data_IF_237140426481
#
_entry.id   IF_237140426481
#
_cell.length_a   1.000
_cell.length_b   1.000
_cell.length_c   1.000
_cell.angle_alpha   90.00
_cell.angle_beta   90.00
_cell.angle_gamma   90.00
#
_symmetry.space_group_name_H-M   'P 1'
#
loop_
_entity.id
_entity.type
_entity.pdbx_description
1 polymer ?
#
# COMPACT_ATOMS: atom_id res chain seq x y z
N UNK A 1 -21.59 -21.79 8.23
CA UNK A 1 -20.45 -22.82 8.78
C UNK A 1 -20.53 -23.12 10.27
N UNK A 2 -20.27 -24.38 10.74
CA UNK A 2 -20.80 -24.61 12.10
C UNK A 2 -20.43 -23.98 13.49
N UNK A 3 -21.20 -23.53 14.33
CA UNK A 3 -20.21 -22.90 15.47
C UNK A 3 -18.39 -23.57 15.80
N UNK A 4 -19.12 -25.18 15.60
CA UNK A 4 -17.81 -25.93 16.22
C UNK A 4 -16.50 -25.75 15.05
N UNK A 5 -16.73 -25.46 13.60
CA UNK A 5 -15.75 -25.08 12.33
C UNK A 5 -15.73 -23.73 12.72
N UNK A 6 -16.64 -22.96 13.30
CA UNK A 6 -15.56 -21.31 13.35
C UNK A 6 -14.73 -21.40 14.52
N UNK A 7 -15.09 -22.12 15.81
CA UNK A 7 -13.74 -22.00 16.45
C UNK A 7 -12.36 -22.98 16.52
N UNK A 8 -12.22 -23.82 15.52
CA UNK A 8 -11.54 -24.29 14.95
C UNK A 8 -10.76 -23.80 14.27
N UNK A 9 -11.13 -23.10 12.92
CA UNK A 9 -10.78 -21.95 12.37
C UNK A 9 -10.07 -20.75 12.96
N UNK A 10 -10.45 -20.41 13.93
CA UNK A 10 -10.38 -19.25 14.92
C UNK A 10 -8.79 -19.85 15.64
N UNK A 11 -8.63 -20.68 16.09
CA UNK A 11 -8.11 -21.61 16.79
C UNK A 11 -6.49 -21.60 16.02
N UNK A 12 -6.87 -22.26 14.67
CA UNK A 12 -5.65 -21.86 14.08
C UNK A 12 -5.16 -20.83 13.55
N UNK A 13 -6.00 -19.91 13.05
CA UNK A 13 -5.39 -18.78 12.55
C UNK A 13 -4.78 -17.85 13.46
N UNK A 14 -5.08 -18.27 15.31
CA UNK A 14 -4.16 -17.84 16.14
C UNK A 14 -2.83 -18.16 16.31
N UNK A 15 -3.54 -19.68 16.25
CA UNK A 15 -1.60 -20.58 16.18
C UNK A 15 -0.82 -20.01 15.05
N UNK A 16 -1.26 -19.57 13.68
CA UNK A 16 -0.09 -19.14 12.42
C UNK A 16 0.47 -17.77 13.66
N UNK A 17 -0.05 -16.42 14.15
CA UNK A 17 0.31 -16.01 14.90
C UNK A 17 1.42 -16.04 15.91
N UNK A 18 1.76 -17.31 16.06
CA UNK A 18 2.92 -17.90 17.22
C UNK A 18 3.44 -18.18 16.73
N UNK A 19 3.92 -17.89 15.29
CA UNK A 19 5.54 -19.31 14.89
C UNK A 19 5.97 -18.69 15.35
N UNK A 20 7.21 -19.78 15.81
CA UNK A 20 8.34 -19.07 16.07
C UNK A 20 9.59 -18.81 15.07
N UNK A 21 10.29 -17.33 15.73
CA UNK A 21 11.16 -16.73 14.33
C UNK A 21 12.20 -16.41 15.06
N UNK A 22 13.35 -15.98 14.05
CA UNK A 22 14.46 -15.27 14.38
C UNK A 22 14.17 -13.93 14.14
N UNK A 23 13.31 -12.89 15.12
CA UNK A 23 13.56 -11.78 14.52
C UNK A 23 14.71 -11.13 15.20
N UNK A 24 15.36 -10.15 14.57
CA UNK A 24 16.04 -9.15 14.27
C UNK A 24 15.76 -8.25 13.76
N UNK A 25 15.69 -7.19 14.70
CA UNK A 25 15.15 -5.64 14.20
C UNK A 25 16.58 -5.06 13.45
N UNK A 26 16.11 -4.20 13.03
CA UNK A 26 17.09 -3.40 11.99
C UNK A 26 16.75 -2.10 12.34
N UNK A 27 18.10 -0.99 13.02
CA UNK A 27 18.09 0.36 13.65
C UNK A 27 19.19 0.90 12.83
N UNK A 28 18.51 1.37 11.58
CA UNK A 28 19.82 1.80 10.22
C UNK A 28 20.96 1.57 10.52
N UNK A 29 21.14 -0.21 10.15
CA UNK A 29 22.89 -0.82 10.45
C UNK A 29 23.73 0.29 9.84
N UNK A 30 25.12 -0.42 10.39
CA UNK A 30 26.31 0.35 9.71
C UNK A 30 26.81 -0.46 8.32
N UNK A 31 27.28 0.32 7.04
CA UNK A 31 27.69 0.03 5.95
C UNK A 31 27.89 -1.71 5.79
N UNK A 32 29.16 -2.14 6.74
CA UNK A 32 29.42 -3.13 6.80
C UNK A 32 28.63 -4.50 7.00
N UNK A 33 27.43 -4.31 7.71
CA UNK A 33 26.13 -5.06 8.09
C UNK A 33 25.48 -5.42 6.91
N UNK A 34 25.82 -4.16 5.53
CA UNK A 34 25.08 -4.46 4.34
C UNK A 34 25.80 -5.03 3.48
N UNK A 35 25.39 -7.02 2.94
CA UNK A 35 25.85 -7.38 2.38
C UNK A 35 25.61 -6.59 0.81
N UNK A 36 25.79 -7.19 -0.53
CA UNK A 36 25.55 -7.23 -1.44
C UNK A 36 23.55 -7.69 -1.87
N UNK A 37 23.52 -8.78 -0.84
CA UNK A 37 21.83 -9.54 -0.93
C UNK A 37 21.15 -8.30 -0.42
N UNK A 38 21.06 -8.17 1.04
CA UNK A 38 20.99 -7.40 1.75
C UNK A 38 20.25 -5.93 0.94
N UNK A 39 21.56 -5.31 0.31
CA UNK A 39 21.34 -3.89 -0.88
C UNK A 39 20.25 -4.58 -1.85
N UNK A 40 20.63 -5.92 -2.42
CA UNK A 40 19.30 -6.16 -3.64
C UNK A 40 18.02 -6.25 -3.02
N UNK A 41 17.96 -6.39 -1.51
CA UNK A 41 16.33 -6.90 -1.37
C UNK A 41 16.13 -5.62 -0.57
N UNK A 42 16.57 -4.30 -0.04
CA UNK A 42 16.20 -3.31 0.11
C UNK A 42 15.87 -2.21 -1.08
N UNK A 43 16.77 -2.57 -2.17
CA UNK A 43 16.28 -1.87 -2.80
C UNK A 43 15.85 -2.10 -3.98
N UNK A 44 14.79 -3.49 -3.81
CA UNK A 44 13.94 -4.03 -4.60
C UNK A 44 12.96 -2.77 -5.26
N UNK A 45 12.42 -3.27 -6.17
CA UNK A 45 11.09 -2.60 -6.82
C UNK A 45 9.57 -3.73 -6.51
N UNK A 46 8.92 -2.97 -5.05
CA UNK A 46 7.98 -3.70 -4.11
C UNK A 46 6.80 -4.62 -4.80
N UNK A 47 6.71 -4.27 -6.24
CA UNK A 47 5.88 -4.82 -6.94
C UNK A 47 6.17 -5.90 -7.61
N UNK A 48 7.59 -6.26 -7.83
CA UNK A 48 7.94 -7.59 -8.59
C UNK A 48 7.74 -8.61 -7.37
N UNK A 49 6.44 -9.03 -7.29
CA UNK A 49 6.33 -10.87 -6.44
C UNK A 49 6.29 -11.67 -6.56
N UNK A 50 6.50 -11.91 -8.15
CA UNK A 50 6.39 -13.22 -9.26
C UNK A 50 7.29 -14.45 -8.44
N UNK A 51 6.68 -15.03 -8.19
CA UNK A 51 7.52 -16.40 -7.72
C UNK A 51 7.73 -16.53 -6.57
N UNK A 52 7.61 -15.06 -5.61
CA UNK A 52 7.46 -15.37 -4.14
C UNK A 52 6.81 -16.49 -3.45
N UNK A 53 7.37 -17.24 -1.91
CA UNK A 53 6.26 -18.57 -2.10
C UNK A 53 5.40 -17.52 -0.57
N UNK A 54 3.96 -18.07 -1.19
CA UNK A 54 2.76 -18.05 -0.30
C UNK A 54 1.71 -18.92 0.19
N UNK A 55 1.27 -18.88 0.92
CA UNK A 55 -0.12 -19.48 1.51
C UNK A 55 -1.31 -20.03 0.71
N UNK A 56 -2.00 -20.78 0.56
CA UNK A 56 -3.14 -21.02 -0.13
C UNK A 56 -4.02 -20.15 0.70
N UNK A 57 -4.96 -19.12 -0.25
CA UNK A 57 -5.77 -18.41 0.00
C UNK A 57 -7.38 -18.53 -0.86
N UNK A 58 -8.37 -18.68 0.42
CA UNK A 58 -9.88 -18.70 -0.32
C UNK A 58 -10.03 -17.39 -1.05
N UNK A 59 -9.98 -17.07 -2.77
CA UNK A 59 -10.09 -16.12 -3.29
C UNK A 59 -11.93 -15.53 -3.14
N UNK A 60 -12.19 -14.06 -2.56
CA UNK A 60 -13.12 -13.68 -2.05
C UNK A 60 -13.09 -12.09 -3.35
N UNK A 61 -14.89 -12.17 -3.34
CA UNK A 61 -14.83 -11.05 -4.61
C UNK A 61 -15.20 -9.84 -2.87
N UNK A 62 -15.15 -8.57 -3.45
CA UNK A 62 -15.01 -7.49 -2.73
C UNK A 62 -16.10 -6.52 -3.03
N UNK A 63 -17.39 -5.98 -2.58
CA UNK A 63 -18.07 -4.90 -3.08
C UNK A 63 -17.24 -3.36 -2.94
N UNK A 64 -17.34 -3.00 -4.04
CA UNK A 64 -16.59 -1.28 -4.59
C UNK A 64 -16.94 -0.38 -3.29
N UNK A 65 -16.49 0.17 -2.93
CA UNK A 65 -16.94 1.15 -1.62
C UNK A 65 -16.86 2.65 -2.86
N UNK A 66 -17.87 3.42 -2.37
CA UNK A 66 -17.71 4.39 -3.18
C UNK A 66 -16.42 5.70 -3.52
N UNK A 67 -15.72 5.40 -2.78
CA UNK A 67 -14.29 6.40 -2.37
C UNK A 67 -13.55 5.98 -3.62
N UNK A 68 -13.17 4.70 -3.70
CA UNK A 68 -12.34 3.77 -4.49
C UNK A 68 -12.96 3.57 -5.71
N UNK A 69 -14.10 3.55 -6.50
CA UNK A 69 -14.75 4.10 -7.67
C UNK A 69 -14.47 5.63 -8.07
N UNK A 70 -14.43 6.64 -6.80
CA UNK A 70 -13.81 7.90 -7.40
C UNK A 70 -12.30 8.15 -7.35
N UNK A 71 -11.94 7.38 -6.50
CA UNK A 71 -10.65 7.31 -6.50
C UNK A 71 -9.82 7.57 -7.61
N UNK A 72 -10.23 5.89 -8.48
CA UNK A 72 -10.18 4.98 -9.78
C UNK A 72 -10.41 6.30 -11.04
N UNK A 73 -11.79 6.60 -10.97
CA UNK A 73 -12.32 8.06 -11.77
C UNK A 73 -11.06 9.03 -11.68
N UNK A 74 -11.00 9.40 -10.46
CA UNK A 74 -10.09 10.66 -10.46
C UNK A 74 -8.46 10.23 -11.04
N UNK A 75 -7.94 9.41 -10.96
CA UNK A 75 -6.86 8.57 -11.63
C UNK A 75 -6.53 8.59 -12.86
N UNK A 76 -7.77 8.16 -13.89
CA UNK A 76 -7.56 8.05 -14.98
C UNK A 76 -8.42 9.70 -15.72
N UNK A 77 -8.73 10.22 -14.82
CA UNK A 77 -9.12 11.66 -15.65
C UNK A 77 -8.10 12.35 -15.48
N UNK A 78 -7.36 12.29 -14.14
CA UNK A 78 -6.04 13.08 -14.38
C UNK A 78 -4.89 12.39 -15.50
N UNK A 79 -4.89 11.16 -16.01
CA UNK A 79 -4.15 10.26 -16.53
C UNK A 79 -4.69 11.47 -18.09
N UNK A 80 -6.11 11.16 -18.05
CA UNK A 80 -6.64 11.50 -19.82
C UNK A 80 -6.44 13.05 -19.55
N UNK A 81 -6.61 14.17 -18.86
CA UNK A 81 -6.09 15.35 -19.14
C UNK A 81 -4.57 15.57 -18.69
N UNK A 82 -3.50 14.85 -18.63
CA UNK A 82 -2.17 14.95 -19.35
C UNK A 82 -1.48 15.23 -17.76
N UNK A 83 -1.87 14.93 -16.77
CA UNK A 83 -1.19 15.28 -15.32
C UNK A 83 -0.03 14.32 -14.75
N UNK A 84 -0.18 13.13 -15.65
CA UNK A 84 0.57 11.90 -15.60
C UNK A 84 0.15 11.08 -16.68
N UNK A 85 0.99 10.02 -17.39
CA UNK A 85 0.31 8.65 -17.67
C UNK A 85 0.49 7.49 -16.81
N UNK A 86 0.14 6.47 -17.36
CA UNK A 86 -0.23 5.43 -16.53
C UNK A 86 1.38 4.34 -16.24
N UNK A 87 2.17 4.91 -16.20
CA UNK A 87 3.13 4.51 -15.90
C UNK A 87 3.87 5.33 -15.23
N UNK A 88 3.90 6.25 -14.56
CA UNK A 88 4.35 7.37 -13.93
C UNK A 88 3.41 7.11 -12.80
N UNK A 89 2.40 6.62 -12.61
CA UNK A 89 1.48 6.03 -11.42
C UNK A 89 1.70 4.83 -10.95
N UNK A 90 2.27 4.12 -12.32
CA UNK A 90 2.13 3.09 -11.61
C UNK A 90 3.89 2.72 -10.65
N UNK A 91 4.48 3.24 -11.36
CA UNK A 91 6.28 3.52 -10.44
C UNK A 91 5.76 4.33 -8.74
N UNK A 92 4.85 5.28 -9.40
CA UNK A 92 4.56 6.16 -7.70
C UNK A 92 4.02 5.06 -7.34
N UNK A 93 2.88 4.48 -7.38
CA UNK A 93 1.86 3.98 -6.64
C UNK A 93 2.17 2.19 -6.26
N UNK A 94 2.95 1.78 -7.16
CA UNK A 94 3.55 0.37 -6.61
C UNK A 94 5.00 0.02 -6.57
N UNK A 95 5.80 1.15 -6.33
CA UNK A 95 7.18 1.13 -6.42
C UNK A 95 7.69 2.40 -5.05
N UNK A 96 7.14 3.46 -5.41
CA UNK A 96 7.95 4.41 -4.41
C UNK A 96 7.61 4.52 -3.09
N UNK A 97 5.97 4.00 -3.08
CA UNK A 97 5.12 3.97 -1.59
C UNK A 97 6.12 3.20 -0.79
N UNK A 98 6.36 2.25 -1.12
CA UNK A 98 8.05 1.32 -0.31
C UNK A 98 7.51 0.07 0.41
N UNK A 99 8.22 -0.46 0.62
CA UNK A 99 7.78 -1.87 0.86
C UNK A 99 6.33 -2.23 1.93
N UNK A 100 6.39 -1.34 2.75
CA UNK A 100 5.79 -1.59 4.70
C UNK A 100 4.12 -0.99 3.93
N UNK A 101 4.14 0.32 3.32
CA UNK A 101 2.87 0.59 2.94
C UNK A 101 2.24 0.03 1.43
N UNK A 102 3.28 -0.53 0.54
CA UNK A 102 2.75 -1.32 -0.09
C UNK A 102 1.84 -2.92 -0.02
N UNK A 103 2.03 -3.44 1.19
CA UNK A 103 1.39 -4.52 1.75
C UNK A 103 1.10 -4.07 2.89
N UNK A 104 0.94 -3.35 3.33
CA UNK A 104 0.57 -2.59 4.85
C UNK A 104 -1.15 -1.89 4.51
N UNK A 105 -1.08 -1.04 3.02
CA UNK A 105 -2.50 -0.45 2.78
C UNK A 105 -2.94 -1.14 1.86
N UNK A 106 -4.63 -0.70 1.82
CA UNK A 106 -5.69 -1.57 0.75
C UNK A 106 -5.24 -0.64 -1.10
N UNK A 107 -5.68 -1.76 -1.42
CA UNK A 107 -5.12 -1.66 -2.79
C UNK A 107 -5.08 -0.14 -3.44
N UNK A 108 -6.95 0.57 -3.79
CA UNK A 108 -7.16 1.52 -3.72
C UNK A 108 -6.67 3.04 -2.74
N UNK A 109 -6.29 2.37 -1.38
CA UNK A 109 -5.74 3.71 -0.59
C UNK A 109 -4.49 3.53 -1.19
N UNK A 110 -3.57 2.81 -1.80
CA UNK A 110 -2.68 3.26 -2.79
C UNK A 110 -2.57 4.26 -3.58
N UNK A 111 -3.85 4.14 -4.16
CA UNK A 111 -4.02 5.21 -5.56
C UNK A 111 -4.37 6.13 -5.07
N UNK A 112 -5.62 5.97 -4.54
CA UNK A 112 -5.54 7.71 -3.80
C UNK A 112 -4.64 8.28 -2.86
N UNK A 113 -3.68 7.45 -1.83
CA UNK A 113 -2.25 8.42 -1.99
C UNK A 113 -1.14 9.10 -2.75
N UNK A 114 -1.62 8.18 -4.28
CA UNK A 114 -0.65 8.87 -5.20
C UNK A 114 -1.08 9.43 -6.20
N UNK A 115 -2.40 9.90 -6.16
CA UNK A 115 -3.10 11.10 -6.93
C UNK A 115 -2.96 12.13 -6.02
N UNK A 116 -2.93 11.95 -4.85
CA UNK A 116 -2.58 13.58 -3.87
C UNK A 116 -1.18 13.84 -4.29
N UNK A 117 -0.27 12.63 -4.05
CA UNK A 117 1.01 12.75 -4.41
C UNK A 117 1.50 13.65 -5.66
N UNK A 118 0.80 12.96 -6.88
CA UNK A 118 1.21 13.65 -8.16
C UNK A 118 1.29 14.95 -8.30
N UNK A 119 0.16 15.52 -7.28
CA UNK A 119 -0.59 17.13 -7.58
C UNK A 119 0.21 17.72 -6.62
N UNK A 120 0.98 17.61 -5.27
CA UNK A 120 2.03 18.25 -4.93
C UNK A 120 3.44 18.12 -5.53
N UNK A 121 4.11 16.86 -6.12
CA UNK A 121 5.38 16.57 -6.44
C UNK A 121 5.72 17.64 -8.04
N UNK A 122 4.44 17.17 -8.79
CA UNK A 122 4.21 18.57 -10.11
C UNK A 122 3.75 20.12 -9.59
N UNK A 123 3.42 20.26 -8.19
CA UNK A 123 3.09 21.56 -8.11
C UNK A 123 2.51 22.10 -8.74
N UNK A 124 1.19 21.54 -8.87
CA UNK A 124 -0.07 21.93 -9.51
C UNK A 124 -0.90 21.96 -7.71
N UNK A 125 -0.68 21.56 -6.45
CA UNK A 125 -1.41 22.42 -5.69
C UNK A 125 0.13 22.23 -4.77
N UNK A 126 0.26 23.05 -3.25
CA UNK A 126 1.21 23.03 -2.47
C UNK A 126 1.11 21.54 -1.63
N UNK A 127 1.77 21.15 -0.57
CA UNK A 127 1.49 20.43 0.55
C UNK A 127 1.01 21.21 1.97
N UNK A 128 0.75 22.77 1.75
CA UNK A 128 -0.22 23.14 2.77
C UNK A 128 -1.18 23.46 2.06
N UNK A 129 -1.49 23.69 0.91
CA UNK A 129 -3.14 23.80 0.08
C UNK A 129 -3.32 22.59 0.49
N UNK A 130 -2.67 21.02 0.30
CA UNK A 130 -3.37 19.85 0.93
C UNK A 130 -3.92 19.46 2.33
N UNK A 131 -2.56 20.23 3.00
CA UNK A 131 -3.46 19.61 4.18
C UNK A 131 -4.79 20.77 4.66
N UNK A 132 -4.44 21.98 4.58
CA UNK A 132 -5.48 23.00 4.94
C UNK A 132 -6.47 22.14 4.13
N UNK A 133 -6.83 22.01 2.96
CA UNK A 133 -8.38 20.83 2.18
C UNK A 133 -8.42 19.75 3.30
N UNK A 134 -7.57 18.73 3.53
CA UNK A 134 -7.93 17.81 4.55
C UNK A 134 -8.48 18.62 6.20
N UNK A 135 -8.01 19.33 6.40
CA UNK A 135 -8.72 20.05 7.42
C UNK A 135 -10.10 20.19 7.32
N UNK A 136 -10.35 21.25 6.18
CA UNK A 136 -11.22 21.79 6.31
C UNK A 136 -12.54 20.56 5.76
N UNK A 137 -12.23 19.74 4.84
CA UNK A 137 -12.90 18.32 4.60
C UNK A 137 -13.22 17.86 6.00
N UNK A 138 -12.35 17.62 6.99
CA UNK A 138 -12.81 17.23 8.26
C UNK A 138 -13.83 18.12 9.00
N UNK A 139 -13.69 19.26 8.98
CA UNK A 139 -14.42 19.67 9.65
C UNK A 139 -16.18 19.92 9.37
N UNK A 140 -16.13 19.57 7.99
CA UNK A 140 -17.60 19.22 7.54
C UNK A 140 -17.83 18.20 8.19
N UNK A 141 -17.69 17.55 8.46
CA UNK A 141 -18.22 16.33 9.23
C UNK A 141 -17.84 16.05 10.95
N UNK A 142 -17.38 16.88 11.39
CA UNK A 142 -17.26 16.91 12.99
C UNK A 142 -18.81 18.12 13.19
#
# INVERSE_FOLDING_TARGET
MTPERKKAMEHINIGCQLQPALHVPQHAPFPDLISNAHFRAYTRAVHDVGGEPDVPIQWEEKEEEVWEHNTFITCEVLAWRGVWNAEERRRRQNVDVGQTQYLGLSYYGRWLLTAARILVDKQYITNSELSDKMHEVKKRYE
#
